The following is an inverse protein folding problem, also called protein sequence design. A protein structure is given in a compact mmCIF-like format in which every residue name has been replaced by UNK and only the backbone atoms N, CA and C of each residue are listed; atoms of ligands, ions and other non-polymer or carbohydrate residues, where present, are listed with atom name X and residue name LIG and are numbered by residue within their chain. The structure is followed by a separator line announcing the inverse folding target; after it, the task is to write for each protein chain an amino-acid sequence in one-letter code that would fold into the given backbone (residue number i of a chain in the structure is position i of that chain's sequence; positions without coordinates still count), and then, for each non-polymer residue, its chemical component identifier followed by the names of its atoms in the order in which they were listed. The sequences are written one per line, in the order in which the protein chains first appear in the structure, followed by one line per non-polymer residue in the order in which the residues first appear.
data_IF_687207524007
#
_entry.id   IF_687207524007
#
_cell.length_a   1.000
_cell.length_b   1.000
_cell.length_c   1.000
_cell.angle_alpha   90.00
_cell.angle_beta   90.00
_cell.angle_gamma   90.00
#
_symmetry.space_group_name_H-M   'P 1'
#
loop_
_entity.id
_entity.type
_entity.pdbx_description
1 polymer ?
#
# COMPACT_ATOMS: atom_id res chain seq x y z
N UNK A 1 32.85 16.70 -9.23
CA UNK A 1 32.40 15.41 -9.91
C UNK A 1 31.62 15.36 -10.79
N UNK A 2 31.72 14.57 -11.96
CA UNK A 2 30.36 14.20 -12.60
C UNK A 2 29.30 13.33 -12.08
N UNK A 3 28.14 13.50 -12.32
CA UNK A 3 27.20 12.16 -12.14
C UNK A 3 25.61 12.55 -12.67
N UNK A 4 26.04 12.36 -14.02
CA UNK A 4 24.49 11.92 -14.55
C UNK A 4 23.36 12.57 -13.99
N UNK A 5 22.89 13.49 -15.20
CA UNK A 5 21.09 13.56 -14.93
C UNK A 5 20.21 12.66 -15.69
N UNK A 6 20.39 11.44 -14.43
CA UNK A 6 19.02 10.61 -14.44
C UNK A 6 18.75 10.10 -13.42
N UNK A 7 18.80 10.94 -11.90
CA UNK A 7 18.88 10.12 -10.82
C UNK A 7 16.74 10.69 -10.96
N UNK A 8 16.49 11.41 -11.56
CA UNK A 8 15.15 12.34 -10.73
C UNK A 8 14.13 11.60 -11.66
N UNK A 9 14.22 11.12 -12.85
CA UNK A 9 13.05 10.54 -13.43
C UNK A 9 12.87 9.24 -13.14
N UNK A 10 13.62 8.19 -12.21
CA UNK A 10 13.35 6.55 -11.82
C UNK A 10 13.01 7.52 -10.42
N UNK A 11 13.26 8.39 -9.53
CA UNK A 11 12.55 8.67 -8.32
C UNK A 11 11.16 9.06 -8.54
N UNK A 12 11.04 9.81 -9.67
CA UNK A 12 9.42 10.58 -10.09
C UNK A 12 8.72 9.34 -10.90
N UNK A 13 9.14 8.47 -11.19
CA UNK A 13 8.50 7.19 -11.70
C UNK A 13 7.92 6.42 -10.11
N UNK A 14 9.00 5.97 -9.13
CA UNK A 14 8.33 5.53 -8.01
C UNK A 14 7.73 6.23 -7.01
N UNK A 15 8.06 7.57 -7.42
CA UNK A 15 6.78 8.49 -6.49
C UNK A 15 5.46 8.36 -6.66
N UNK A 16 5.60 8.25 -7.91
CA UNK A 16 4.29 7.75 -8.89
C UNK A 16 4.06 6.73 -8.37
N UNK A 17 3.96 5.53 -8.41
CA UNK A 17 3.55 4.39 -8.07
C UNK A 17 4.10 4.35 -7.10
N UNK A 18 4.08 4.70 -5.87
CA UNK A 18 3.89 4.82 -4.61
C UNK A 18 2.46 5.57 -4.46
N UNK A 19 2.11 6.45 -5.58
CA UNK A 19 0.40 7.35 -5.20
C UNK A 19 0.01 6.18 -5.39
N UNK A 20 -0.12 5.96 -6.63
CA UNK A 20 -1.17 4.16 -6.95
C UNK A 20 -1.56 3.46 -6.36
N UNK A 21 -0.16 2.96 -5.02
CA UNK A 21 0.09 1.91 -4.17
C UNK A 21 -0.82 2.98 -2.96
N UNK A 22 -0.96 4.40 -2.86
CA UNK A 22 -1.47 4.72 -1.80
C UNK A 22 -2.89 4.87 -1.96
N UNK A 23 -3.69 4.77 -3.16
CA UNK A 23 -4.53 4.91 -3.59
C UNK A 23 -5.17 3.38 -3.42
N UNK A 24 -4.73 2.48 -4.14
CA UNK A 24 -5.58 1.23 -3.68
C UNK A 24 -5.42 0.64 -2.39
N UNK A 25 -4.64 1.37 -1.17
CA UNK A 25 -4.45 0.97 -0.41
C UNK A 25 -5.83 1.64 0.51
N UNK A 26 -5.76 3.00 0.37
CA UNK A 26 -7.36 3.82 0.47
C UNK A 26 -8.59 3.78 0.04
N UNK A 27 -8.46 2.81 -1.22
CA UNK A 27 -9.55 2.41 -1.74
C UNK A 27 -10.22 0.95 -0.72
N UNK A 28 -8.77 0.18 -0.77
CA UNK A 28 -9.31 -1.08 -0.11
C UNK A 28 -9.51 -1.25 1.02
N UNK A 29 -8.81 0.10 2.24
CA UNK A 29 -9.78 0.89 3.36
C UNK A 29 -11.50 1.24 3.16
N UNK A 30 -11.83 1.82 2.19
CA UNK A 30 -13.33 2.14 2.29
C UNK A 30 -13.77 1.62 1.79
N UNK A 31 -13.76 0.05 0.90
CA UNK A 31 -14.35 -0.76 0.82
C UNK A 31 -14.78 -1.56 1.73
N UNK A 32 -13.64 -2.35 2.86
CA UNK A 32 -13.60 -3.03 3.78
C UNK A 32 -14.87 -1.96 5.02
N UNK A 33 -14.20 -0.56 5.15
CA UNK A 33 -15.49 -0.26 6.39
C UNK A 33 -16.86 0.10 5.52
N UNK A 34 -16.83 -0.14 4.33
CA UNK A 34 -18.31 -0.04 3.85
C UNK A 34 -18.82 -1.75 3.97
N UNK A 35 -18.04 -2.71 4.19
CA UNK A 35 -18.51 -3.71 4.58
C UNK A 35 -18.68 -4.31 5.77
N UNK A 36 -18.17 -3.90 6.47
CA UNK A 36 -18.43 -3.48 7.77
C UNK A 36 -19.45 -3.22 7.96
N UNK A 37 -20.02 -1.99 7.82
CA UNK A 37 -21.41 -1.52 7.80
C UNK A 37 -21.77 -2.25 7.85
N UNK A 38 -22.34 -3.14 6.63
CA UNK A 38 -22.99 -4.16 5.88
C UNK A 38 -23.59 -5.35 7.17
N UNK A 39 -22.24 -5.95 7.76
CA UNK A 39 -22.20 -7.33 7.90
C UNK A 39 -21.21 -7.23 9.19
N UNK A 40 -21.48 -5.89 10.19
CA UNK A 40 -20.49 -5.55 11.40
C UNK A 40 -19.56 -6.60 11.59
N UNK A 41 -18.99 -7.30 10.54
CA UNK A 41 -17.31 -7.54 10.61
C UNK A 41 -16.45 -7.72 9.66
N UNK A 42 -15.03 -7.64 9.55
CA UNK A 42 -14.35 -7.62 8.57
C UNK A 42 -14.03 -8.90 7.82
N UNK A 43 -14.36 -10.10 8.30
CA UNK A 43 -13.61 -11.38 8.12
C UNK A 43 -14.31 -11.90 6.90
N UNK A 44 -15.62 -11.24 6.16
CA UNK A 44 -16.26 -12.25 5.49
C UNK A 44 -16.11 -10.96 4.05
N UNK A 45 -15.51 -9.70 3.85
CA UNK A 45 -15.22 -8.90 3.47
C UNK A 45 -14.52 -9.34 1.91
N UNK A 46 -15.22 -8.46 0.85
CA UNK A 46 -14.59 -9.34 -0.38
C UNK A 46 -13.21 -8.57 -0.92
N UNK A 47 -12.61 -7.62 -0.15
CA UNK A 47 -11.60 -7.42 -0.05
C UNK A 47 -10.10 -7.91 0.70
N UNK A 48 -10.45 -8.98 1.60
CA UNK A 48 -9.45 -9.47 1.82
C UNK A 48 -8.71 -10.97 0.72
N UNK A 49 -7.41 -10.93 1.00
CA UNK A 49 -6.53 -11.75 0.54
C UNK A 49 -5.90 -10.84 -0.37
N UNK A 50 -5.18 -11.02 -1.20
CA UNK A 50 -4.50 -10.11 -2.03
C UNK A 50 -4.77 -10.19 -3.51
N UNK A 51 -4.49 -8.76 -3.58
CA UNK A 51 -5.25 -8.18 -5.62
C UNK A 51 -3.61 -7.28 -5.94
N UNK A 52 -3.45 -7.01 -6.68
CA UNK A 52 -2.56 -5.77 -7.45
C UNK A 52 -2.97 -4.53 -7.31
N UNK A 53 -2.34 -3.55 -7.19
CA UNK A 53 -2.37 -2.24 -7.75
C UNK A 53 -2.62 -1.69 -9.36
N UNK A 54 -3.48 -0.84 -9.45
CA UNK A 54 -3.73 -0.31 -10.52
C UNK A 54 -2.81 -0.35 -12.07
N UNK A 55 -1.80 -0.01 -11.84
CA UNK A 55 -0.36 -0.02 -12.19
C UNK A 55 0.02 -1.50 -12.04
N UNK A 56 0.16 -2.53 -11.22
CA UNK A 56 0.34 -4.02 -11.39
C UNK A 56 2.18 -3.66 -10.47
N UNK A 57 2.34 -2.70 -9.88
CA UNK A 57 3.99 -2.28 -9.63
C UNK A 57 3.81 -2.75 -8.28
N UNK A 58 2.66 -2.75 -7.24
CA UNK A 58 2.46 -3.01 -6.07
C UNK A 58 1.49 -4.62 -5.73
N UNK A 59 1.86 -5.33 -4.70
CA UNK A 59 0.99 -6.24 -4.87
C UNK A 59 0.12 -5.98 -3.20
N UNK A 60 -0.95 -5.83 -2.99
CA UNK A 60 -2.00 -5.10 -2.31
C UNK A 60 -2.57 -6.55 -1.41
N UNK A 61 -2.33 -6.34 0.19
CA UNK A 61 -2.74 -7.81 0.94
C UNK A 61 -3.36 -7.26 2.08
N UNK A 62 -4.90 -7.30 2.18
CA UNK A 62 -5.72 -7.27 3.20
C UNK A 62 -6.00 -8.22 3.97
N UNK A 63 -5.36 -7.83 5.19
CA UNK A 63 -5.55 -9.22 6.37
C UNK A 63 -6.44 -8.45 7.30
N UNK A 64 -7.08 -9.68 8.15
CA UNK A 64 -8.21 -9.44 9.13
C UNK A 64 -7.53 -9.34 10.26
N UNK A 65 -7.80 -8.60 11.07
CA UNK A 65 -7.05 -8.51 12.80
C UNK A 65 -8.08 -8.44 13.93
N UNK A 66 -7.51 -8.78 15.01
CA UNK A 66 -8.36 -8.72 16.00
C UNK A 66 -10.36 -9.35 15.69
N UNK A 67 -9.68 -10.70 15.59
CA UNK A 67 -11.08 -11.82 15.51
C UNK A 67 -12.55 -11.19 14.73
N UNK A 68 -11.60 -10.12 13.81
CA UNK A 68 -13.10 -9.99 12.80
C UNK A 68 -13.51 -8.22 12.84
N UNK A 69 -12.62 -7.16 13.85
CA UNK A 69 -13.19 -5.80 14.16
C UNK A 69 -12.12 -5.30 13.77
N UNK A 70 -10.60 -5.64 12.98
CA UNK A 70 -10.02 -5.15 12.70
C UNK A 70 -9.44 -5.43 10.87
N UNK A 71 -8.62 -4.86 10.64
CA UNK A 71 -8.04 -5.16 9.32
C UNK A 71 -6.33 -4.41 8.63
N UNK A 72 -5.45 -5.06 8.59
CA UNK A 72 -4.73 -4.44 7.67
C UNK A 72 -4.29 -4.27 6.64
N UNK A 73 -3.93 -3.58 5.43
CA UNK A 73 -4.06 -3.61 4.26
C UNK A 73 -2.23 -3.21 4.00
N UNK A 74 -1.93 -3.79 3.10
CA UNK A 74 -0.27 -3.92 3.38
C UNK A 74 -0.12 -3.93 1.59
N UNK A 75 0.80 -2.88 1.45
CA UNK A 75 1.53 -2.75 -0.10
C UNK A 75 2.72 -2.75 -0.39
N UNK A 76 3.34 -4.15 -1.32
CA UNK A 76 4.15 -4.49 -1.41
C UNK A 76 4.97 -4.63 -2.70
N UNK A 77 5.79 -3.70 -2.87
CA UNK A 77 6.90 -3.89 -4.42
C UNK A 77 6.59 -4.78 -5.21
N UNK A 78 5.82 -5.26 -6.31
CA UNK A 78 6.07 -6.64 -6.88
C UNK A 78 6.73 -6.40 -8.41
N UNK A 79 7.12 -5.40 -8.68
CA UNK A 79 7.41 -5.30 -10.28
C UNK A 79 8.53 -3.98 -9.96
N UNK A 80 9.83 -4.15 -11.23
CA UNK A 80 10.54 -2.80 -11.59
C UNK A 80 9.99 -2.18 -12.02
N UNK A 81 10.34 -0.77 -11.92
CA UNK A 81 11.62 0.02 -10.81
C UNK A 81 11.04 0.20 -9.44
N UNK A 82 10.05 -0.34 -8.65
CA UNK A 82 9.64 -0.57 -7.42
C UNK A 82 10.31 -1.13 -6.75
N UNK A 83 10.45 -2.44 -7.08
CA UNK A 83 11.26 -3.31 -6.45
C UNK A 83 12.69 -2.98 -5.96
N UNK A 84 12.87 -2.20 -6.68
CA UNK A 84 14.66 -1.59 -6.55
C UNK A 84 14.42 -0.26 -5.12
N UNK A 85 13.03 0.13 -4.80
CA UNK A 85 12.89 1.30 -4.37
C UNK A 85 13.01 0.46 -2.16
N UNK A 86 14.39 0.21 -1.90
CA UNK A 86 14.93 0.32 -0.60
C UNK A 86 14.49 1.02 0.65
N UNK A 87 14.41 1.96 0.17
CA UNK A 87 13.40 3.10 0.83
C UNK A 87 12.43 3.34 1.38
N UNK A 88 11.36 2.11 0.15
CA UNK A 88 10.15 1.71 0.93
C UNK A 88 9.51 0.49 0.07
N UNK A 89 9.86 -0.42 1.22
CA UNK A 89 9.83 -2.28 0.72
C UNK A 89 8.35 -2.23 1.21
N UNK A 90 7.41 -1.61 1.95
CA UNK A 90 5.94 -1.53 2.31
C UNK A 90 5.41 -0.35 2.82
N UNK A 91 3.94 -0.76 2.46
CA UNK A 91 3.60 0.59 2.98
C UNK A 91 2.14 0.12 3.71
N UNK A 92 1.40 0.60 4.63
CA UNK A 92 0.57 0.12 5.59
C UNK A 92 -0.87 0.74 5.80
N UNK A 93 -1.85 0.75 5.97
CA UNK A 93 -3.03 1.44 6.34
C UNK A 93 -4.02 0.39 7.11
N UNK A 94 -4.10 0.30 8.35
CA UNK A 94 -5.12 -0.31 8.84
C UNK A 94 -6.66 0.27 9.44
N UNK A 95 -7.32 -0.07 9.47
CA UNK A 95 -9.06 -0.18 9.88
C UNK A 95 -9.05 1.51 10.62
N UNK A 96 -7.87 1.88 11.41
CA UNK A 96 -7.75 3.40 12.55
C UNK A 96 -7.41 4.42 11.52
N UNK A 97 -7.19 3.88 9.96
CA UNK A 97 -6.47 5.03 9.52
C UNK A 97 -4.95 5.37 9.94
N UNK A 98 -4.62 4.32 10.62
CA UNK A 98 -2.81 4.28 11.16
C UNK A 98 -2.66 4.29 9.84
N UNK A 99 -1.49 4.93 8.82
CA UNK A 99 -0.17 4.69 7.87
C UNK A 99 1.11 4.37 8.67
N UNK A 100 1.83 3.16 8.24
CA UNK A 100 3.02 2.90 8.17
C UNK A 100 3.97 2.56 6.92
N UNK A 101 5.46 2.70 7.46
CA UNK A 101 5.50 2.27 6.07
C UNK A 101 7.33 1.46 7.04
N UNK A 102 7.74 0.90 6.04
CA UNK A 102 9.13 -0.31 6.12
C UNK A 102 9.98 -0.13 4.90
N UNK A 103 11.20 -0.07 4.87
CA UNK A 103 11.76 1.52 5.79
C UNK A 103 10.78 2.68 5.63
N UNK A 104 10.79 3.86 6.61
CA UNK A 104 10.18 4.80 6.60
C UNK A 104 11.09 5.70 6.62
N UNK A 105 12.42 5.88 5.87
CA UNK A 105 13.49 6.78 6.01
C UNK A 105 12.95 8.06 5.51
N UNK A 106 12.72 9.43 6.41
CA UNK A 106 12.39 10.49 6.35
C UNK A 106 10.59 10.65 6.10
N UNK A 107 10.07 10.15 6.49
CA UNK A 107 8.55 10.13 6.04
C UNK A 107 8.16 9.95 4.61
N UNK A 108 8.64 9.35 3.51
CA UNK A 108 8.85 9.71 2.04
C UNK A 108 8.11 8.56 1.72
N UNK A 109 7.56 7.80 1.89
CA UNK A 109 6.81 6.73 2.02
C UNK A 109 4.80 6.93 1.68
N UNK A 110 5.02 7.34 2.97
CA UNK A 110 3.28 7.76 2.64
C UNK A 110 3.01 9.29 2.02
#
# INVERSE_FOLDING_TARGET
MAAIAIPSYLESVRKSNRADAKASLTNAAHQMQRCYTLNNTFTDCPMVGTTTSAEEFYNIEVTVTDGGAGFTATATPAKAPQTGDSDCTSMTLNNLGQKDATPDNDGRCW
#
